data_IF_033653876809
#
_entry.id   IF_033653876809
#
_cell.length_a   1.000
_cell.length_b   1.000
_cell.length_c   1.000
_cell.angle_alpha   90.00
_cell.angle_beta   90.00
_cell.angle_gamma   90.00
#
_symmetry.space_group_name_H-M   'P 1'
#
loop_
_entity.id
_entity.type
_entity.pdbx_description
1 polymer ?
#
# COMPACT_ATOMS: atom_id res chain seq x y z
N UNK A 1 -21.03 31.12 -19.17
CA UNK A 1 -20.72 30.23 -17.86
C UNK A 1 -22.06 29.53 -17.94
N UNK A 2 -21.94 28.18 -17.51
CA UNK A 2 -23.03 27.45 -16.94
C UNK A 2 -24.00 26.17 -16.83
N UNK A 3 -23.69 25.60 -18.55
CA UNK A 3 -24.58 24.45 -18.42
C UNK A 3 -23.76 23.15 -19.20
N UNK A 4 -22.89 23.82 -20.19
CA UNK A 4 -21.90 23.12 -20.69
C UNK A 4 -20.78 22.11 -19.57
N UNK A 5 -20.48 23.57 -19.16
CA UNK A 5 -19.57 23.20 -17.90
C UNK A 5 -19.90 22.04 -16.99
N UNK A 6 -21.42 22.61 -16.04
CA UNK A 6 -21.97 21.56 -15.38
C UNK A 6 -22.32 19.92 -15.64
N UNK A 7 -22.59 19.65 -17.71
CA UNK A 7 -22.97 18.43 -17.75
C UNK A 7 -21.71 17.97 -18.07
N UNK A 8 -20.84 18.56 -18.45
CA UNK A 8 -19.46 17.91 -18.61
C UNK A 8 -18.79 17.70 -17.11
N UNK A 9 -19.06 18.47 -16.02
CA UNK A 9 -18.74 17.85 -14.61
C UNK A 9 -19.63 16.45 -14.29
N UNK A 10 -20.60 16.41 -14.42
CA UNK A 10 -21.70 15.22 -14.00
C UNK A 10 -21.06 14.01 -14.91
N UNK A 11 -20.40 14.45 -16.06
CA UNK A 11 -20.26 13.16 -17.18
C UNK A 11 -18.88 13.00 -16.70
N UNK A 12 -17.62 13.43 -15.99
CA UNK A 12 -16.55 13.56 -15.50
C UNK A 12 -16.83 12.68 -13.97
N UNK A 13 -17.76 13.39 -13.19
CA UNK A 13 -17.57 12.49 -12.10
C UNK A 13 -18.23 11.28 -12.35
N UNK A 14 -19.25 11.20 -12.99
CA UNK A 14 -19.48 9.38 -13.44
C UNK A 14 -18.45 8.71 -13.87
N UNK A 15 -17.66 9.16 -15.27
CA UNK A 15 -16.18 8.56 -15.76
C UNK A 15 -15.47 8.22 -14.61
N UNK A 16 -15.10 9.20 -13.83
CA UNK A 16 -14.08 8.89 -12.42
C UNK A 16 -14.72 7.68 -11.93
N UNK A 17 -16.12 7.38 -11.13
CA UNK A 17 -16.87 6.84 -10.13
C UNK A 17 -16.97 5.40 -11.02
N UNK A 18 -16.88 5.88 -12.93
CA UNK A 18 -17.42 4.10 -13.24
C UNK A 18 -15.80 3.62 -14.35
N UNK A 19 -14.77 4.49 -13.87
CA UNK A 19 -13.39 3.65 -14.19
C UNK A 19 -12.73 2.96 -12.63
N UNK A 20 -13.08 3.51 -11.31
CA UNK A 20 -13.12 3.08 -10.06
C UNK A 20 -13.57 1.53 -9.42
N UNK A 21 -14.95 1.79 -10.77
CA UNK A 21 -15.78 0.37 -10.38
C UNK A 21 -15.39 -0.79 -11.26
N UNK A 22 -14.68 -0.46 -12.02
CA UNK A 22 -13.94 -1.73 -13.06
C UNK A 22 -12.88 -2.15 -12.37
N UNK A 23 -11.92 -1.34 -11.61
CA UNK A 23 -10.62 -1.40 -10.71
C UNK A 23 -10.77 -2.28 -9.67
N UNK A 24 -11.91 -2.80 -9.17
CA UNK A 24 -11.69 -3.63 -7.95
C UNK A 24 -11.11 -5.56 -8.51
N UNK A 25 -9.79 -5.23 -8.40
CA UNK A 25 -9.24 -6.58 -8.94
C UNK A 25 -10.01 -7.88 -7.63
N UNK A 26 -10.80 -7.78 -6.99
CA UNK A 26 -11.26 -8.95 -6.32
C UNK A 26 -11.85 -9.56 -7.39
N UNK A 27 -13.44 -8.80 -8.13
CA UNK A 27 -14.10 -8.81 -8.87
C UNK A 27 -13.97 -9.77 -10.00
N UNK A 28 -12.81 -9.10 -10.88
CA UNK A 28 -12.17 -9.82 -11.90
C UNK A 28 -11.56 -11.14 -11.76
N UNK A 29 -11.08 -11.08 -10.77
CA UNK A 29 -10.30 -12.41 -10.18
C UNK A 29 -11.44 -13.38 -9.83
N UNK A 30 -12.63 -13.17 -9.18
CA UNK A 30 -13.66 -14.36 -8.98
C UNK A 30 -14.27 -14.62 -10.16
N UNK A 31 -14.95 -13.88 -11.52
CA UNK A 31 -14.93 -14.13 -12.52
C UNK A 31 -14.21 -15.02 -13.12
N UNK A 32 -12.61 -14.39 -13.43
CA UNK A 32 -11.90 -15.47 -14.39
C UNK A 32 -11.19 -16.38 -13.33
N UNK A 33 -11.63 -16.82 -11.93
CA UNK A 33 -11.55 -18.06 -11.72
C UNK A 33 -13.22 -19.01 -12.02
N UNK A 34 -14.16 -18.59 -11.73
CA UNK A 34 -15.53 -18.95 -12.43
C UNK A 34 -15.21 -19.86 -13.40
N UNK A 35 -14.56 -18.77 -14.24
CA UNK A 35 -14.15 -19.01 -15.87
C UNK A 35 -13.28 -20.41 -16.10
N UNK A 36 -12.28 -20.63 -15.32
CA UNK A 36 -11.74 -21.35 -15.24
C UNK A 36 -12.16 -22.91 -14.68
N UNK A 37 -12.88 -22.77 -13.56
CA UNK A 37 -13.87 -23.87 -12.93
C UNK A 37 -14.72 -24.42 -14.24
N UNK A 38 -15.54 -23.18 -14.93
CA UNK A 38 -16.17 -23.56 -15.97
C UNK A 38 -15.50 -24.29 -17.11
N UNK A 39 -14.49 -24.27 -17.35
CA UNK A 39 -13.37 -24.88 -18.33
C UNK A 39 -12.90 -26.20 -18.26
N UNK A 40 -12.53 -25.93 -16.73
CA UNK A 40 -12.23 -27.40 -15.98
C UNK A 40 -13.51 -28.57 -16.07
N UNK A 41 -14.52 -28.15 -16.00
CA UNK A 41 -16.24 -29.02 -16.11
C UNK A 41 -15.89 -29.33 -17.54
N UNK A 42 -15.97 -28.43 -18.71
CA UNK A 42 -15.99 -28.94 -20.20
C UNK A 42 -14.48 -29.90 -20.37
N UNK A 43 -13.75 -29.83 -20.09
CA UNK A 43 -12.49 -31.08 -20.09
C UNK A 43 -12.92 -32.09 -19.39
N UNK A 44 -13.31 -31.97 -18.24
CA UNK A 44 -13.48 -32.98 -17.79
C UNK A 44 -14.79 -34.00 -18.50
N UNK A 45 -15.61 -33.18 -18.73
CA UNK A 45 -17.00 -33.73 -20.08
C UNK A 45 -16.30 -34.46 -20.66
N UNK A 46 -15.58 -33.72 -22.02
CA UNK A 46 -14.85 -33.90 -22.95
C UNK A 46 -14.14 -35.33 -22.65
N UNK A 47 -13.12 -35.92 -21.56
CA UNK A 47 -12.50 -36.87 -21.14
C UNK A 47 -13.46 -38.11 -21.23
N UNK A 48 -14.84 -37.84 -20.25
CA UNK A 48 -15.96 -38.88 -19.94
C UNK A 48 -16.29 -39.24 -21.77
N UNK A 49 -16.67 -38.34 -22.43
CA UNK A 49 -17.64 -38.49 -23.70
C UNK A 49 -16.33 -39.12 -24.08
N UNK A 50 -15.00 -39.13 -24.67
CA UNK A 50 -14.11 -39.85 -25.06
C UNK A 50 -13.95 -41.11 -24.68
N UNK A 51 -13.67 -41.33 -23.27
CA UNK A 51 -13.80 -42.58 -22.36
C UNK A 51 -15.24 -43.63 -22.65
N UNK A 52 -16.13 -42.81 -23.11
CA UNK A 52 -17.48 -43.54 -23.60
C UNK A 52 -17.52 -44.11 -24.55
N UNK A 53 -16.68 -43.16 -25.73
CA UNK A 53 -17.16 -43.52 -27.38
C UNK A 53 -15.71 -44.66 -27.22
N UNK A 54 -14.51 -44.93 -26.78
CA UNK A 54 -13.43 -46.11 -26.56
C UNK A 54 -14.51 -47.36 -26.50
N UNK A 55 -15.05 -47.46 -25.09
CA UNK A 55 -15.85 -48.39 -24.12
C UNK A 55 -17.06 -48.92 -25.37
N UNK A 56 -17.70 -48.09 -25.99
CA UNK A 56 -18.38 -48.55 -27.34
C UNK A 56 -17.97 -49.23 -28.24
N UNK A 57 -16.72 -48.93 -28.59
CA UNK A 57 -15.89 -49.72 -29.55
C UNK A 57 -15.31 -50.92 -29.04
N UNK A 58 -14.88 -50.75 -27.63
CA UNK A 58 -14.07 -52.22 -26.88
C UNK A 58 -15.72 -53.20 -27.17
N UNK A 59 -16.98 -52.85 -26.80
CA UNK A 59 -18.37 -53.55 -26.59
C UNK A 59 -18.39 -54.21 -28.16
N UNK A 60 -17.86 -53.08 -29.13
CA UNK A 60 -18.19 -53.54 -30.52
C UNK A 60 -17.68 -54.76 -30.89
N UNK A 61 -16.19 -54.23 -30.44
CA UNK A 61 -14.84 -55.62 -30.87
C UNK A 61 -15.21 -57.23 -29.66
N UNK A 62 -15.98 -57.10 -28.67
CA UNK A 62 -15.80 -58.29 -28.04
C UNK A 62 -17.26 -59.02 -28.89
N UNK A 63 -18.08 -57.67 -29.02
CA UNK A 63 -19.20 -58.62 -29.85
C UNK A 63 -18.75 -59.69 -31.10
N UNK A 64 -18.23 -58.76 -32.08
CA UNK A 64 -17.09 -59.34 -33.50
C UNK A 64 -16.53 -60.78 -32.99
N UNK A 65 -15.63 -60.56 -31.41
CA UNK A 65 -14.91 -61.49 -31.22
C UNK A 65 -15.98 -62.70 -31.08
N UNK A 66 -16.81 -62.93 -29.84
CA UNK A 66 -17.30 -63.61 -29.86
C UNK A 66 -18.15 -64.10 -31.00
N UNK A 67 -18.35 -63.65 -32.24
CA UNK A 67 -18.88 -64.24 -33.55
C UNK A 67 -17.91 -65.08 -34.44
N UNK A 68 -16.36 -64.48 -34.12
CA UNK A 68 -15.18 -65.11 -34.75
C UNK A 68 -14.97 -65.94 -34.13
N UNK A 69 -15.46 -66.53 -33.03
CA UNK A 69 -14.71 -67.64 -32.03
C UNK A 69 -16.04 -68.69 -32.02
N UNK A 70 -17.29 -68.14 -33.22
CA UNK A 70 -18.45 -69.43 -32.92
C UNK A 70 -18.38 -69.77 -34.41
N UNK A 71 -17.96 -68.92 -35.33
CA UNK A 71 -17.61 -69.25 -36.47
C UNK A 71 -15.87 -70.39 -36.42
N UNK A 72 -15.34 -69.87 -36.09
CA UNK A 72 -14.07 -70.67 -35.35
C UNK A 72 -14.63 -72.68 -34.98
N UNK A 73 -15.54 -72.17 -34.15
CA UNK A 73 -16.11 -73.92 -33.73
C UNK A 73 -16.77 -74.48 -34.55
N UNK A 74 -17.40 -73.60 -35.65
CA UNK A 74 -18.17 -74.34 -36.50
C UNK A 74 -17.29 -74.80 -37.81
N UNK A 75 -16.41 -73.85 -38.16
CA UNK A 75 -15.60 -74.47 -39.22
C UNK A 75 -14.53 -75.75 -38.25
N UNK A 76 -14.33 -76.18 -37.45
CA UNK A 76 -14.15 -77.51 -36.30
C UNK A 76 -14.73 -78.30 -36.43
N UNK A 77 -15.95 -77.79 -36.23
CA UNK A 77 -17.20 -78.95 -36.08
C UNK A 77 -17.66 -79.60 -37.84
N UNK A 78 -17.42 -78.82 -39.05
CA UNK A 78 -17.45 -79.60 -39.85
C UNK A 78 -16.13 -79.59 -40.54
N UNK A 79 -15.01 -79.85 -40.00
CA UNK A 79 -13.64 -80.30 -40.72
C UNK A 79 -14.24 -81.73 -39.70
N UNK A 80 -14.33 -82.03 -38.51
CA UNK A 80 -14.04 -83.13 -38.19
C UNK A 80 -15.54 -84.01 -38.39
N UNK A 81 -16.48 -84.06 -39.52
CA UNK A 81 -17.48 -84.10 -39.98
C UNK A 81 -16.85 -84.51 -41.57
N UNK A 82 -15.84 -84.07 -41.79
CA UNK A 82 -15.53 -84.18 -43.34
C UNK A 82 -16.23 -83.43 -44.39
N UNK A 83 -16.72 -81.78 -44.07
CA UNK A 83 -17.17 -81.19 -44.88
C UNK A 83 -16.13 -80.11 -44.98
N UNK A 84 -15.58 -79.89 -45.98
CA UNK A 84 -14.33 -78.68 -46.15
C UNK A 84 -14.96 -78.03 -46.35
N UNK A 85 -15.81 -77.64 -47.29
CA UNK A 85 -16.55 -76.67 -48.25
C UNK A 85 -17.17 -76.03 -47.25
N UNK A 86 -17.41 -76.41 -45.79
CA UNK A 86 -18.12 -75.42 -44.55
C UNK A 86 -17.84 -74.83 -43.93
N UNK A 87 -16.47 -75.46 -43.79
CA UNK A 87 -15.29 -75.39 -43.05
C UNK A 87 -14.75 -74.25 -43.83
N UNK A 88 -14.53 -73.85 -45.08
CA UNK A 88 -13.76 -73.35 -45.63
C UNK A 88 -14.84 -71.64 -45.83
N UNK A 89 -16.01 -71.69 -45.96
CA UNK A 89 -17.19 -71.02 -46.05
C UNK A 89 -16.94 -70.29 -44.78
N UNK A 90 -16.80 -71.12 -43.33
CA UNK A 90 -17.01 -70.40 -42.13
C UNK A 90 -15.59 -69.52 -41.78
N UNK A 91 -14.65 -70.29 -42.35
CA UNK A 91 -12.99 -69.34 -42.33
C UNK A 91 -13.39 -68.19 -42.93
N UNK A 92 -13.70 -68.06 -44.38
CA UNK A 92 -13.58 -66.89 -45.14
C UNK A 92 -14.53 -65.91 -44.36
N UNK A 93 -15.46 -65.97 -43.73
CA UNK A 93 -16.43 -65.11 -42.82
C UNK A 93 -15.72 -64.89 -41.98
N UNK A 94 -15.20 -65.88 -41.05
CA UNK A 94 -14.25 -65.17 -39.97
C UNK A 94 -13.14 -64.17 -40.28
N UNK A 95 -12.27 -64.64 -41.85
CA UNK A 95 -11.20 -63.79 -41.64
C UNK A 95 -12.18 -62.20 -42.31
N UNK A 96 -13.33 -62.17 -42.87
CA UNK A 96 -13.55 -60.71 -42.95
C UNK A 96 -14.24 -60.60 -41.33
N UNK A 97 -14.52 -61.10 -40.52
CA UNK A 97 -14.86 -60.40 -39.18
C UNK A 97 -13.46 -60.13 -38.22
N UNK A 98 -12.43 -60.79 -38.81
CA UNK A 98 -11.20 -60.13 -38.28
C UNK A 98 -10.75 -58.98 -38.49
N UNK A 99 -10.63 -58.51 -39.92
CA UNK A 99 -10.40 -57.40 -40.91
C UNK A 99 -11.52 -56.38 -39.93
N UNK A 100 -12.38 -56.58 -39.78
CA UNK A 100 -13.05 -55.52 -38.93
C UNK A 100 -12.67 -55.21 -37.31
N UNK A 101 -12.20 -56.31 -36.93
CA UNK A 101 -11.54 -56.57 -35.80
C UNK A 101 -10.46 -55.36 -35.50
N UNK A 102 -9.56 -55.83 -36.07
CA UNK A 102 -7.78 -55.25 -36.34
C UNK A 102 -8.36 -53.60 -36.77
N UNK A 103 -8.97 -53.35 -37.54
CA UNK A 103 -9.68 -51.80 -37.97
C UNK A 103 -10.24 -51.14 -36.57
N UNK A 104 -11.34 -51.65 -35.69
CA UNK A 104 -11.59 -51.02 -34.36
C UNK A 104 -10.58 -51.26 -33.55
N UNK A 105 -9.79 -52.49 -33.32
CA UNK A 105 -8.25 -52.22 -32.42
C UNK A 105 -7.85 -50.91 -32.97
N UNK A 106 -7.62 -50.80 -33.82
CA UNK A 106 -6.81 -49.46 -34.42
C UNK A 106 -7.55 -48.23 -33.72
N UNK A 107 -8.84 -48.21 -33.53
CA UNK A 107 -9.62 -46.93 -33.37
C UNK A 107 -9.63 -47.00 -31.60
N UNK A 108 -10.08 -48.07 -31.26
CA UNK A 108 -9.55 -48.30 -29.82
C UNK A 108 -8.50 -47.96 -29.23
N UNK A 109 -7.18 -48.31 -29.68
CA UNK A 109 -5.70 -47.78 -29.35
C UNK A 109 -5.62 -46.24 -29.81
N UNK A 110 -6.38 -45.37 -30.68
CA UNK A 110 -6.14 -44.27 -31.11
C UNK A 110 -7.30 -42.99 -29.98
N UNK A 111 -8.32 -43.36 -29.61
CA UNK A 111 -9.10 -42.95 -28.32
C UNK A 111 -8.97 -43.14 -27.43
N UNK A 112 -8.14 -44.39 -26.77
CA UNK A 112 -7.03 -44.35 -25.55
C UNK A 112 -6.05 -43.70 -25.54
N UNK A 113 -5.58 -43.27 -26.52
CA UNK A 113 -4.23 -42.28 -26.41
C UNK A 113 -4.77 -40.70 -26.39
N UNK A 114 -5.97 -40.75 -27.07
CA UNK A 114 -6.91 -39.39 -26.70
C UNK A 114 -6.96 -39.22 -25.36
N UNK A 115 -7.70 -40.63 -24.78
CA UNK A 115 -8.01 -40.26 -23.70
C UNK A 115 -7.55 -40.16 -22.40
N UNK A 116 -6.06 -40.01 -22.47
CA UNK A 116 -5.08 -39.88 -21.72
C UNK A 116 -4.26 -38.65 -22.12
N UNK A 117 -4.03 -38.30 -22.49
CA UNK A 117 -3.77 -36.76 -23.10
C UNK A 117 -4.73 -36.12 -22.52
N UNK A 118 -6.04 -35.98 -22.70
CA UNK A 118 -7.00 -35.34 -22.75
C UNK A 118 -7.10 -35.20 -20.30
N UNK A 119 -6.80 -36.16 -20.04
CA UNK A 119 -7.08 -36.63 -18.55
C UNK A 119 -4.98 -35.92 -18.11
N UNK A 120 -4.50 -35.97 -18.66
CA UNK A 120 -3.06 -35.37 -18.31
C UNK A 120 -3.38 -33.72 -18.34
N UNK A 121 -4.13 -33.34 -19.24
CA UNK A 121 -4.50 -32.02 -19.85
C UNK A 121 -5.61 -31.19 -18.73
N UNK A 122 -6.26 -32.05 -18.11
CA UNK A 122 -7.25 -31.90 -17.17
C UNK A 122 -6.48 -32.07 -16.07
N UNK A 123 -5.48 -32.83 -15.67
CA UNK A 123 -5.02 -32.57 -14.06
C UNK A 123 -4.28 -31.52 -14.42
N UNK A 124 -3.64 -31.09 -15.16
CA UNK A 124 -2.63 -29.97 -15.38
C UNK A 124 -3.21 -28.61 -15.37
N UNK A 125 -5.07 -29.00 -15.51
CA UNK A 125 -6.01 -27.76 -15.95
C UNK A 125 -6.34 -27.45 -14.36
N UNK A 126 -6.07 -28.45 -13.40
CA UNK A 126 -6.45 -28.72 -12.07
C UNK A 126 -5.80 -27.75 -11.02
N UNK A 127 -4.23 -28.36 -11.29
CA UNK A 127 -3.58 -27.58 -11.06
C UNK A 127 -3.14 -25.83 -10.83
N UNK A 128 -3.20 -25.70 -11.75
CA UNK A 128 -3.21 -24.67 -12.43
C UNK A 128 -4.65 -23.76 -11.79
N UNK A 129 -5.60 -24.26 -12.18
CA UNK A 129 -6.94 -23.42 -11.35
C UNK A 129 -7.09 -23.47 -9.33
N UNK A 130 -6.37 -24.19 -8.79
CA UNK A 130 -5.88 -24.42 -7.52
C UNK A 130 -4.32 -23.31 -7.18
N UNK A 131 -3.82 -23.32 -8.28
CA UNK A 131 -2.86 -22.45 -7.84
C UNK A 131 -3.36 -21.02 -7.58
N UNK A 132 -4.55 -20.41 -9.27
CA UNK A 132 -5.57 -18.97 -9.25
C UNK A 132 -5.74 -18.92 -8.15
N UNK A 133 -6.87 -20.02 -7.32
CA UNK A 133 -7.64 -19.69 -6.16
C UNK A 133 -6.98 -19.14 -5.21
N UNK A 134 -5.50 -19.95 -4.84
CA UNK A 134 -4.76 -19.38 -3.80
C UNK A 134 -4.13 -17.62 -4.04
N UNK A 135 -3.34 -17.50 -5.40
CA UNK A 135 -3.09 -16.57 -5.55
C UNK A 135 -4.42 -15.09 -5.41
N UNK A 136 -5.47 -15.59 -5.91
CA UNK A 136 -6.63 -14.83 -5.85
C UNK A 136 -6.87 -14.51 -4.40
N UNK A 137 -6.91 -15.50 -3.59
CA UNK A 137 -6.95 -15.18 -2.04
C UNK A 137 -5.93 -14.08 -1.49
N UNK A 138 -5.02 -14.29 -1.18
CA UNK A 138 -3.45 -13.63 -1.36
C UNK A 138 -3.52 -12.19 -1.64
N UNK A 139 -4.26 -11.77 -3.16
CA UNK A 139 -4.43 -10.70 -3.76
C UNK A 139 -5.53 -9.62 -3.12
N UNK A 140 -6.41 -10.57 -2.52
CA UNK A 140 -7.59 -10.04 -2.27
C UNK A 140 -7.47 -9.39 -0.52
N UNK A 141 -6.87 -10.22 0.30
CA UNK A 141 -6.05 -10.19 1.49
C UNK A 141 -4.97 -8.37 1.37
N UNK A 142 -3.73 -8.54 0.16
CA UNK A 142 -3.36 -7.71 0.25
C UNK A 142 -3.99 -6.69 -0.10
N UNK A 143 -5.07 -6.37 -1.17
CA UNK A 143 -5.68 -5.33 -1.65
C UNK A 143 -6.19 -4.64 -0.47
N UNK A 144 -6.93 -5.59 0.29
CA UNK A 144 -7.66 -4.99 1.39
C UNK A 144 -6.66 -4.66 2.43
N UNK A 145 -5.65 -5.23 2.69
CA UNK A 145 -4.53 -4.32 4.10
C UNK A 145 -4.26 -3.26 3.15
N UNK A 146 -3.80 -3.46 1.91
CA UNK A 146 -3.10 -2.20 1.32
C UNK A 146 -4.20 -0.63 1.73
N UNK A 147 -5.62 -1.01 1.61
CA UNK A 147 -6.76 -0.09 1.10
C UNK A 147 -7.21 0.32 2.64
N UNK A 148 -6.87 -0.74 3.69
CA UNK A 148 -6.94 0.05 5.18
C UNK A 148 -5.83 0.82 5.37
N UNK A 149 -4.08 0.22 4.94
CA UNK A 149 -3.54 1.43 5.49
C UNK A 149 -3.52 2.62 4.78
N UNK A 150 -4.12 2.83 3.57
CA UNK A 150 -4.61 4.40 2.85
C UNK A 150 -5.70 4.62 3.38
N UNK A 151 -6.61 4.42 4.17
CA UNK A 151 -7.30 4.99 4.87
C UNK A 151 -7.13 5.47 6.54
N UNK A 152 -6.20 4.46 6.94
CA UNK A 152 -5.65 4.72 8.30
C UNK A 152 -4.67 6.34 7.88
N UNK A 153 -3.88 5.87 7.15
CA UNK A 153 -3.06 7.40 6.49
C UNK A 153 -3.39 8.56 5.98
N UNK A 154 -4.85 8.63 5.87
CA UNK A 154 -5.53 9.43 5.62
C UNK A 154 -6.25 10.00 6.62
N UNK A 155 -6.83 9.35 7.70
CA UNK A 155 -7.35 9.60 8.98
C UNK A 155 -6.10 10.13 10.00
N UNK A 156 -5.16 10.09 9.41
CA UNK A 156 -3.84 10.46 10.38
C UNK A 156 -3.64 11.71 9.74
N UNK A 157 -3.18 11.83 8.38
CA UNK A 157 -2.94 13.59 7.86
C UNK A 157 -4.12 14.17 8.08
N UNK A 158 -5.75 13.92 8.09
CA UNK A 158 -6.47 14.49 8.41
C UNK A 158 -6.61 15.17 9.18
N UNK A 159 -6.73 14.09 11.07
CA UNK A 159 -5.68 15.14 11.99
C UNK A 159 -4.88 15.38 12.28
N UNK A 160 -3.96 15.27 12.17
CA UNK A 160 -2.65 16.27 11.56
C UNK A 160 -2.90 17.59 11.11
N UNK A 161 -3.34 17.57 10.22
CA UNK A 161 -4.47 19.32 9.46
C UNK A 161 -5.31 19.82 10.72
N UNK A 162 -6.05 19.18 11.61
CA UNK A 162 -6.68 19.75 12.54
C UNK A 162 -5.97 19.97 13.28
N UNK A 163 -5.02 18.94 13.95
CA UNK A 163 -4.27 19.33 15.38
C UNK A 163 -3.28 20.47 14.75
N UNK A 164 -2.99 20.94 13.37
CA UNK A 164 -2.37 21.86 13.29
C UNK A 164 -2.91 23.50 13.50
N UNK A 165 -4.55 23.22 12.61
CA UNK A 165 -5.17 24.55 12.97
C UNK A 165 -5.80 24.72 14.58
N UNK A 166 -5.64 23.88 15.35
CA UNK A 166 -5.86 24.26 16.77
C UNK A 166 -4.67 24.53 17.49
N UNK A 167 -3.78 24.09 16.82
CA UNK A 167 -2.08 24.33 18.08
C UNK A 167 -2.16 25.79 17.66
N UNK A 168 -1.95 26.10 16.24
CA UNK A 168 -2.06 27.77 15.67
C UNK A 168 -3.33 28.76 16.56
N UNK A 169 -4.66 27.88 16.66
CA UNK A 169 -5.09 28.96 17.87
C UNK A 169 -5.27 29.11 18.67
N UNK A 170 -4.80 28.05 19.71
CA UNK A 170 -3.88 27.99 20.64
C UNK A 170 -3.33 29.07 21.21
N UNK A 171 -2.10 28.91 20.35
CA UNK A 171 -1.09 29.81 20.38
C UNK A 171 -1.24 31.24 19.95
N UNK A 172 -2.24 31.59 19.37
CA UNK A 172 -2.79 32.83 19.27
C UNK A 172 -3.62 33.54 20.61
N UNK A 173 -4.07 32.56 21.48
CA UNK A 173 -4.86 32.92 22.56
C UNK A 173 -3.65 32.85 23.33
N UNK A 174 -3.17 32.25 23.46
CA UNK A 174 -1.62 32.95 24.70
C UNK A 174 -1.08 34.00 24.49
N UNK A 175 -0.37 34.47 23.03
CA UNK A 175 -0.14 35.32 22.84
C UNK A 175 -0.95 36.34 22.86
N UNK A 176 -2.37 36.46 23.25
CA UNK A 176 -3.33 37.75 23.49
C UNK A 176 -3.31 37.66 25.16
N UNK A 177 -3.42 36.46 25.61
CA UNK A 177 -3.29 36.62 27.02
C UNK A 177 -1.88 37.34 27.36
N UNK A 178 -1.08 37.13 26.85
CA UNK A 178 0.80 37.52 27.85
C UNK A 178 0.40 38.92 26.79
N UNK A 179 -0.21 39.49 25.85
CA UNK A 179 -0.33 40.87 25.60
C UNK A 179 -1.16 41.29 26.76
N UNK A 180 -1.89 40.88 26.59
CA UNK A 180 -3.12 41.44 27.60
C UNK A 180 -2.83 41.43 29.19
N UNK A 181 -2.40 40.76 29.60
CA UNK A 181 -1.21 40.95 30.62
C UNK A 181 0.04 41.55 30.76
N UNK A 182 0.86 41.55 29.75
CA UNK A 182 1.89 42.80 30.07
C UNK A 182 1.07 44.24 29.78
N UNK A 183 0.11 44.55 29.04
CA UNK A 183 -1.09 45.67 29.28
C UNK A 183 -1.43 46.28 30.26
N UNK A 184 -1.95 45.03 31.18
CA UNK A 184 -2.18 45.21 32.95
C UNK A 184 -1.30 45.44 33.36
N UNK A 185 0.23 45.12 33.05
CA UNK A 185 1.43 45.35 33.97
C UNK A 185 1.53 46.60 33.89
N UNK A 186 1.78 47.23 32.75
CA UNK A 186 1.91 48.76 32.17
C UNK A 186 1.25 49.37 32.88
N UNK A 187 -0.08 49.07 32.69
CA UNK A 187 -0.96 50.30 33.04
C UNK A 187 -1.03 50.04 34.88
N UNK A 188 -0.70 49.21 35.52
CA UNK A 188 -0.29 49.10 36.87
C UNK A 188 1.08 49.74 37.51
N UNK A 189 2.22 49.48 36.71
CA UNK A 189 3.14 50.64 36.75
C UNK A 189 3.11 52.10 36.44
N UNK A 190 1.94 52.30 35.19
CA UNK A 190 1.48 53.26 35.30
C UNK A 190 0.82 54.36 36.14
N UNK A 191 -0.25 53.28 37.14
CA UNK A 191 -0.80 54.14 38.45
C UNK A 191 0.19 53.84 39.59
N UNK A 192 1.07 53.06 39.84
CA UNK A 192 2.41 52.60 40.96
C UNK A 192 3.02 54.22 40.48
N UNK A 193 3.70 54.60 39.04
CA UNK A 193 4.41 55.61 38.76
C UNK A 193 4.00 57.07 39.50
N UNK A 194 2.39 56.82 39.38
CA UNK A 194 1.04 58.03 39.66
C UNK A 194 1.16 59.10 38.40
N UNK A 195 1.56 58.50 37.59
CA UNK A 195 1.57 59.02 35.67
C UNK A 195 -0.20 59.60 35.45
N UNK A 196 -0.93 58.30 35.85
CA UNK A 196 -2.58 58.82 35.95
C UNK A 196 -3.11 59.21 36.45
N UNK A 197 -2.23 59.48 37.72
CA UNK A 197 -3.44 60.78 38.73
C UNK A 197 -3.04 62.13 38.14
N UNK A 198 -2.35 62.49 37.34
CA UNK A 198 -2.22 63.34 36.46
C UNK A 198 -3.08 63.88 35.58
N UNK A 199 -4.27 63.14 35.02
CA UNK A 199 -4.89 63.35 33.86
C UNK A 199 -6.71 62.99 34.72
N UNK A 200 -7.12 62.85 35.21
CA UNK A 200 -8.31 62.82 36.40
C UNK A 200 -7.84 64.19 37.55
N UNK A 201 -7.38 65.33 36.56
CA UNK A 201 -8.17 66.64 36.96
C UNK A 201 -7.42 67.08 38.71
N UNK A 202 -7.61 68.51 38.67
CA UNK A 202 -7.15 69.48 39.51
C UNK A 202 -5.73 69.78 39.75
N UNK A 203 -6.02 71.34 38.96
CA UNK A 203 -4.76 72.41 39.23
C UNK A 203 -3.74 72.07 40.30
N UNK A 204 -2.72 71.94 40.40
CA UNK A 204 -2.16 71.46 41.45
C UNK A 204 -0.55 72.38 41.21
N UNK A 205 -0.66 73.68 41.39
CA UNK A 205 0.44 74.39 42.10
C UNK A 205 1.90 74.35 40.91
N UNK A 206 2.13 75.55 40.23
CA UNK A 206 3.64 75.74 39.69
C UNK A 206 4.18 76.10 40.95
N UNK A 207 4.41 75.57 42.17
CA UNK A 207 4.64 76.39 43.74
C UNK A 207 6.03 75.57 43.67
N UNK A 208 5.48 73.80 43.18
CA UNK A 208 5.71 72.76 43.89
C UNK A 208 6.85 71.82 43.28
N UNK A 209 6.68 72.45 42.00
CA UNK A 209 7.61 72.35 40.82
C UNK A 209 9.10 73.23 41.09
N UNK A 210 8.88 74.25 41.38
CA UNK A 210 10.11 75.33 41.42
C UNK A 210 10.40 74.84 42.82
N UNK A 211 10.13 74.53 44.06
CA UNK A 211 11.04 73.80 45.36
C UNK A 211 11.55 72.83 44.95
N UNK A 212 11.01 71.78 43.86
CA UNK A 212 12.11 70.89 44.01
C UNK A 212 13.41 71.41 43.15
N UNK A 213 12.72 71.97 42.12
CA UNK A 213 13.98 72.35 41.15
C UNK A 213 15.78 73.44 42.19
N UNK A 214 14.98 73.92 43.11
CA UNK A 214 15.68 74.49 44.17
C UNK A 214 15.96 73.43 45.07
N UNK A 215 15.57 72.22 45.53
CA UNK A 215 16.44 71.23 46.23
C UNK A 215 17.39 70.18 45.72
N UNK A 216 17.11 70.03 44.09
CA UNK A 216 17.67 69.53 43.36
C UNK A 216 18.90 70.46 43.18
N UNK A 217 19.04 71.62 43.19
CA UNK A 217 20.35 72.48 42.87
C UNK A 217 21.54 72.45 44.07
N UNK A 218 20.60 72.65 45.16
CA UNK A 218 21.30 72.63 46.37
C UNK A 218 22.03 71.06 46.31
N UNK A 219 21.54 70.40 46.28
CA UNK A 219 21.97 68.71 46.49
C UNK A 219 23.19 68.82 45.38
N UNK A 220 23.27 68.90 44.05
CA UNK A 220 24.25 69.21 43.17
C UNK A 220 25.39 69.69 43.75
N UNK A 221 25.38 70.83 44.38
CA UNK A 221 26.49 71.63 44.83
C UNK A 221 27.10 71.12 46.27
N UNK A 222 26.47 70.47 46.50
CA UNK A 222 27.31 69.20 47.98
C UNK A 222 27.33 68.61 47.60
N UNK A 223 27.34 67.68 46.17
CA UNK A 223 28.12 66.56 45.78
C UNK A 223 29.07 66.58 44.87
N UNK A 224 29.03 68.24 44.27
CA UNK A 224 30.70 68.83 43.92
C UNK A 224 31.79 69.11 44.42
N UNK A 225 30.92 69.50 45.99
CA UNK A 225 31.74 70.12 46.68
C UNK A 225 32.17 68.57 47.28
N UNK A 226 31.60 67.35 47.49
CA UNK A 226 32.19 65.73 47.89
C UNK A 226 33.44 65.50 46.60
N UNK A 227 33.04 65.64 45.57
CA UNK A 227 33.79 65.44 44.49
C UNK A 227 35.45 66.13 44.52
N UNK A 228 34.90 67.09 44.54
CA UNK A 228 36.35 68.46 45.01
C UNK A 228 36.92 67.61 46.08
N UNK A 229 36.80 67.20 47.18
CA UNK A 229 37.56 66.62 48.72
C UNK A 229 38.13 65.30 47.98
N UNK A 230 37.46 64.84 47.50
CA UNK A 230 37.92 62.99 47.00
C UNK A 230 38.99 63.46 45.70
N UNK A 231 38.47 64.51 44.96
CA UNK A 231 39.94 64.55 44.04
C UNK A 231 40.89 65.37 44.48
N UNK A 232 41.15 66.12 45.37
CA UNK A 232 42.01 67.07 46.33
C UNK A 232 43.14 65.67 47.06
N UNK A 233 42.54 64.46 47.64
CA UNK A 233 43.41 63.33 48.70
C UNK A 233 44.32 62.12 47.62
N UNK A 234 43.73 62.21 46.45
CA UNK A 234 44.17 60.38 45.65
C UNK A 234 45.47 60.75 44.42
N UNK A 235 46.19 61.95 44.70
CA UNK A 235 47.24 61.72 43.67
C UNK A 235 48.54 61.72 44.41
N UNK A 236 49.35 60.00 44.14
CA UNK A 236 50.30 59.58 45.07
C UNK A 236 50.50 58.01 44.35
N UNK A 237 51.49 57.83 43.83
CA UNK A 237 52.08 56.45 42.92
C UNK A 237 51.13 55.52 42.34
N UNK A 238 51.90 54.73 41.58
CA UNK A 238 52.93 54.43 40.86
C UNK A 238 53.37 53.25 40.21
N UNK A 239 52.76 52.86 38.85
CA UNK A 239 53.02 51.13 38.31
C UNK A 239 53.98 50.62 39.08
N UNK A 240 54.74 49.55 38.24
CA UNK A 240 53.65 48.10 37.23
C UNK A 240 53.52 46.92 37.50
N UNK A 241 53.54 46.03 36.48
CA UNK A 241 53.84 44.50 35.80
C UNK A 241 53.70 43.67 36.38
N UNK A 242 53.54 42.69 35.80
CA UNK A 242 53.31 40.76 35.43
C UNK A 242 51.81 40.44 35.46
N UNK A 243 51.72 39.24 35.22
CA UNK A 243 52.23 38.46 34.03
C UNK A 243 51.37 37.21 34.45
N UNK A 244 50.95 36.42 33.24
CA UNK A 244 50.58 35.00 33.09
C UNK A 244 49.40 34.39 32.95
N UNK A 245 49.14 33.93 31.87
CA UNK A 245 48.33 32.84 31.81
C UNK A 245 47.08 32.83 31.12
N UNK A 246 45.91 32.16 30.31
CA UNK A 246 46.43 30.93 29.80
C UNK A 246 45.03 30.50 28.63
N UNK A 247 45.16 30.60 27.75
CA UNK A 247 44.22 29.43 26.68
C UNK A 247 43.24 29.60 26.55
N UNK A 248 42.55 29.41 25.34
CA UNK A 248 42.87 29.11 23.78
C UNK A 248 41.59 29.44 22.92
N UNK A 249 41.33 29.79 21.24
CA UNK A 249 41.55 28.98 20.24
C UNK A 249 40.72 27.95 20.46
N UNK A 250 40.23 28.32 19.16
CA UNK A 250 39.95 28.32 17.87
C UNK A 250 38.35 27.79 17.13
N UNK A 251 38.33 28.81 16.16
CA UNK A 251 38.11 29.27 15.28
C UNK A 251 38.86 27.96 14.14
N UNK A 252 37.28 27.26 13.22
CA UNK A 252 37.64 27.28 11.53
C UNK A 252 37.97 25.68 11.64
N UNK A 253 37.52 24.55 10.61
CA UNK A 253 37.45 23.98 9.72
C UNK A 253 36.78 23.04 8.58
N UNK A 254 36.83 23.55 7.70
CA UNK A 254 35.71 23.16 6.40
C UNK A 254 36.84 22.05 5.80
N UNK A 255 35.74 21.05 5.80
CA UNK A 255 36.24 20.10 4.67
C UNK A 255 36.00 18.09 4.40
N UNK A 256 35.12 17.98 3.73
CA UNK A 256 35.13 17.83 2.63
C UNK A 256 35.55 15.98 2.50
N UNK A 257 34.75 15.11 2.78
CA UNK A 257 34.27 13.41 2.48
C UNK A 257 35.50 13.12 0.46
N UNK A 258 35.73 12.05 0.71
CA UNK A 258 35.39 10.50 0.98
C UNK A 258 36.67 9.29 1.20
N UNK A 259 35.83 8.28 1.08
CA UNK A 259 36.04 6.44 0.65
C UNK A 259 37.31 6.30 1.68
N UNK A 260 36.69 4.82 2.12
CA UNK A 260 37.27 3.43 1.76
C UNK A 260 37.41 2.34 3.13
N UNK A 261 36.09 1.21 2.32
CA UNK A 261 36.51 -0.03 2.29
C UNK A 261 37.36 -0.97 3.26
N UNK A 262 36.29 -2.09 3.16
CA UNK A 262 36.70 -3.49 4.43
C UNK A 262 35.59 -3.66 4.56
N UNK A 263 35.29 -4.64 4.49
CA UNK A 263 35.01 -5.88 4.90
C UNK A 263 34.90 -6.61 6.56
N UNK A 264 34.05 -7.30 7.14
CA UNK A 264 33.45 -8.88 6.38
C UNK A 264 33.43 -9.35 7.63
N UNK A 265 32.41 -10.00 7.74
CA UNK A 265 31.82 -11.49 8.71
C UNK A 265 30.50 -11.64 8.40
#
# INVERSE_FOLDING_TARGET
MSVFQRLSMIFKSKANKALDSVEDPRETLDYSYQKQLELLQKVRRGVADVATSRKRVELQIQQLEQQSSKLENQSRAALGQGREDLAREALTRRSGLQSQIDGLRQQHEQLQGEEQKLTLAAQRLQAKVDSFRTRKETIKATYTAAQAQTQISEAFSGISEEMGDVGLAIQRAEDKTAEMQARAGAVDELLASGALDDVSGVQKDDIQAELDRMASTNGVELELERLKNELGQGSGSAAPQIEGGSTGTSSSGNQVQPYRQGEGA
#
